data_IF_425060004054
#
_entry.id   IF_425060004054
#
_cell.length_a   1.000
_cell.length_b   1.000
_cell.length_c   1.000
_cell.angle_alpha   90.00
_cell.angle_beta   90.00
_cell.angle_gamma   90.00
#
_symmetry.space_group_name_H-M   'P 1'
#
loop_
_entity.id
_entity.type
_entity.pdbx_description
1 polymer ?
#
# COMPACT_ATOMS: atom_id res chain seq x y z
N UNK A 1 -5.00 4.89 3.50
CA UNK A 1 -3.60 4.92 4.06
C UNK A 1 -2.53 5.74 3.21
N UNK A 2 -1.46 6.21 3.26
CA UNK A 2 -0.77 6.85 2.48
C UNK A 2 0.38 6.21 2.94
N UNK A 3 1.16 5.51 1.95
CA UNK A 3 2.57 5.24 2.45
C UNK A 3 3.55 5.83 1.82
N UNK A 4 4.81 6.12 2.22
CA UNK A 4 5.54 7.46 1.64
C UNK A 4 6.68 6.73 1.50
N UNK A 5 7.88 6.25 0.57
CA UNK A 5 9.16 6.08 0.36
C UNK A 5 10.00 6.74 -0.45
N UNK A 6 11.57 6.53 -0.35
CA UNK A 6 12.15 7.48 -1.16
C UNK A 6 12.28 6.53 -2.23
N UNK A 7 11.89 6.68 -3.68
CA UNK A 7 12.08 6.05 -5.09
C UNK A 7 13.68 5.04 -5.10
N UNK A 8 14.51 5.89 -4.62
CA UNK A 8 16.19 5.31 -5.07
C UNK A 8 16.11 4.40 -3.84
N UNK A 9 15.43 4.42 -2.63
CA UNK A 9 15.65 3.31 -1.88
C UNK A 9 15.19 1.82 -1.86
N UNK A 10 13.51 2.45 -2.19
CA UNK A 10 12.87 1.30 -2.96
C UNK A 10 13.65 0.23 -4.14
N UNK A 11 14.18 0.89 -5.01
CA UNK A 11 14.79 0.82 -6.19
C UNK A 11 16.14 -0.70 -5.31
N UNK A 12 16.83 0.16 -4.47
CA UNK A 12 17.95 -0.80 -4.09
C UNK A 12 17.97 -1.79 -3.01
N UNK A 13 16.50 -1.66 -1.96
CA UNK A 13 15.64 -2.29 -1.26
C UNK A 13 15.24 -3.73 -2.49
N UNK A 14 14.33 -3.52 -3.73
CA UNK A 14 13.96 -4.60 -4.53
C UNK A 14 15.21 -5.31 -5.27
N UNK A 15 16.47 -4.33 -5.10
CA UNK A 15 17.29 -5.63 -5.71
C UNK A 15 17.90 -6.12 -4.70
N UNK A 16 18.35 -5.98 -3.66
CA UNK A 16 18.86 -6.51 -2.07
C UNK A 16 18.46 -7.47 -1.71
N UNK A 17 16.99 -7.44 -1.60
CA UNK A 17 16.23 -8.32 -0.87
C UNK A 17 14.92 -8.92 -1.79
N UNK A 18 14.86 -8.89 -3.14
CA UNK A 18 13.61 -8.78 -3.74
C UNK A 18 12.42 -8.55 -3.03
N UNK A 19 12.48 -7.79 -2.33
CA UNK A 19 10.76 -7.12 -1.76
C UNK A 19 10.81 -5.71 -2.02
N UNK A 20 9.49 -5.68 -2.78
CA UNK A 20 9.11 -3.89 -2.81
C UNK A 20 8.96 -3.65 -1.45
N UNK A 21 8.68 -2.27 -1.87
CA UNK A 21 8.40 -1.50 -0.79
C UNK A 21 6.86 -1.45 -0.89
N UNK A 22 6.14 -1.29 -1.85
CA UNK A 22 4.73 -1.81 -1.93
C UNK A 22 4.11 -3.20 -1.63
N UNK A 23 5.02 -4.50 -1.28
CA UNK A 23 4.75 -5.08 -0.40
C UNK A 23 5.15 -5.16 0.73
N UNK A 24 5.77 -4.43 1.13
CA UNK A 24 6.78 -4.66 2.89
C UNK A 24 5.12 -3.45 3.33
N UNK A 25 4.48 -2.20 3.00
CA UNK A 25 3.75 -1.47 3.23
C UNK A 25 2.29 -2.39 3.50
N UNK A 26 2.00 -3.72 2.75
CA UNK A 26 0.89 -4.74 2.68
C UNK A 26 1.35 -5.15 4.29
N UNK A 27 2.61 -5.62 4.32
CA UNK A 27 2.91 -6.57 5.42
C UNK A 27 2.34 -5.48 6.44
N UNK A 28 2.74 -4.02 6.92
CA UNK A 28 2.59 -3.14 7.89
C UNK A 28 0.50 -3.51 8.41
N UNK A 29 -0.57 -3.76 7.66
CA UNK A 29 -1.64 -4.23 7.88
C UNK A 29 -2.15 -5.81 8.15
N UNK A 30 -1.36 -6.04 8.65
CA UNK A 30 -1.22 -7.62 8.63
C UNK A 30 -1.90 -7.72 9.79
N UNK A 31 -3.01 -8.18 10.28
CA UNK A 31 -3.68 -8.21 11.58
C UNK A 31 -3.06 -9.13 12.64
N UNK A 32 -2.10 -10.03 12.18
CA UNK A 32 -1.21 -10.73 13.30
C UNK A 32 0.59 -10.06 13.25
N UNK A 33 0.44 -9.56 12.79
CA UNK A 33 1.92 -8.72 13.11
C UNK A 33 2.20 -8.38 14.31
N UNK A 34 3.84 -8.25 14.84
CA UNK A 34 4.28 -8.06 15.63
C UNK A 34 5.14 -6.89 15.85
N UNK A 35 5.03 -5.44 16.56
CA UNK A 35 5.52 -4.77 16.17
C UNK A 35 6.24 -4.10 17.73
N UNK A 36 7.42 -3.77 17.62
CA UNK A 36 8.22 -3.19 18.23
C UNK A 36 8.66 -1.58 18.31
N UNK A 37 9.31 -0.82 19.24
CA UNK A 37 9.83 0.34 19.00
C UNK A 37 11.71 -0.36 18.51
N UNK A 38 12.05 0.31 17.61
CA UNK A 38 13.30 -0.17 17.45
C UNK A 38 14.02 0.27 18.42
N UNK A 39 14.79 -0.33 18.70
CA UNK A 39 16.21 -0.06 19.66
C UNK A 39 17.41 0.86 19.29
N UNK A 40 17.09 0.67 17.92
CA UNK A 40 18.52 1.35 17.01
C UNK A 40 18.32 3.09 16.84
N UNK A 41 16.64 3.55 17.65
CA UNK A 41 16.06 5.05 16.69
C UNK A 41 16.91 5.51 17.69
N UNK A 42 17.46 6.44 17.23
CA UNK A 42 18.39 7.78 17.60
C UNK A 42 17.47 9.24 16.66
N UNK A 43 16.84 9.70 17.64
CA UNK A 43 16.50 10.92 17.50
C UNK A 43 15.14 11.14 16.85
N UNK A 44 14.39 10.18 16.03
CA UNK A 44 13.00 9.78 15.77
C UNK A 44 12.48 8.40 16.09
N UNK A 45 11.38 8.49 16.05
CA UNK A 45 10.65 7.13 16.49
C UNK A 45 10.27 6.54 15.49
N UNK A 46 11.10 4.96 15.95
CA UNK A 46 10.81 4.62 14.73
C UNK A 46 10.62 2.84 15.20
N UNK A 47 10.05 2.22 14.10
CA UNK A 47 9.24 0.56 14.73
C UNK A 47 9.70 -0.37 13.33
N UNK A 48 10.11 -1.20 14.59
CA UNK A 48 9.99 -2.74 13.49
C UNK A 48 9.08 -3.64 13.74
N UNK A 49 8.30 -3.89 12.36
CA UNK A 49 7.31 -4.52 12.28
C UNK A 49 7.82 -5.71 11.61
N UNK A 50 7.61 -7.21 12.38
CA UNK A 50 7.08 -8.61 11.76
C UNK A 50 5.75 -8.95 11.16
N UNK A 51 5.54 -9.57 9.85
CA UNK A 51 3.96 -9.28 9.40
C UNK A 51 3.88 -10.22 7.82
N UNK A 52 3.17 -10.47 7.59
CA UNK A 52 2.94 -11.52 6.27
C UNK A 52 2.59 -10.52 5.52
N UNK A 53 3.35 -10.75 4.29
CA UNK A 53 2.52 -9.97 2.99
C UNK A 53 1.47 -10.65 2.02
N UNK A 54 0.49 -10.23 0.97
CA UNK A 54 -0.10 -10.96 0.57
C UNK A 54 0.04 -12.59 -0.09
N UNK A 55 1.65 -11.92 -0.40
CA UNK A 55 2.07 -12.97 -1.35
C UNK A 55 2.37 -14.47 0.08
N UNK A 56 2.12 -14.53 1.38
CA UNK A 56 2.14 -15.21 2.24
C UNK A 56 3.72 -14.91 2.91
N UNK A 57 4.95 -14.50 2.82
CA UNK A 57 6.33 -14.01 2.64
C UNK A 57 6.12 -13.34 4.25
N UNK A 58 6.93 -13.56 5.34
CA UNK A 58 7.22 -13.29 5.93
C UNK A 58 8.14 -12.01 5.91
N UNK A 59 7.79 -11.19 6.25
CA UNK A 59 8.84 -9.60 6.40
C UNK A 59 9.02 -8.94 7.24
N UNK A 60 10.23 -8.20 7.67
CA UNK A 60 10.29 -7.31 9.00
C UNK A 60 10.93 -6.56 8.45
N UNK A 61 9.64 -5.32 8.26
CA UNK A 61 9.76 -4.19 8.02
C UNK A 61 10.12 -2.87 9.04
N UNK A 62 10.81 -1.84 8.71
CA UNK A 62 11.30 -0.99 9.43
C UNK A 62 10.62 0.31 8.82
N UNK A 63 9.63 0.94 9.84
CA UNK A 63 9.04 2.17 9.57
C UNK A 63 8.85 3.76 10.49
N UNK A 64 8.76 4.77 10.18
CA UNK A 64 8.22 5.75 10.99
C UNK A 64 7.15 6.21 10.75
N UNK A 65 6.04 6.47 12.10
CA UNK A 65 4.61 6.53 11.80
C UNK A 65 4.69 8.14 11.44
N UNK A 66 3.99 8.80 10.36
CA UNK A 66 3.56 9.75 9.99
C UNK A 66 3.12 10.83 10.46
N UNK A 67 3.04 11.84 10.86
CA UNK A 67 2.35 12.97 11.31
C UNK A 67 1.20 12.72 11.25
N UNK A 68 0.39 13.88 11.72
CA UNK A 68 -1.08 13.10 11.26
C UNK A 68 -2.02 13.26 9.92
N UNK A 69 -1.35 12.98 9.41
CA UNK A 69 -2.39 12.24 8.39
C UNK A 69 -2.10 10.39 7.82
N UNK A 70 -1.61 9.83 8.46
CA UNK A 70 -1.08 8.65 8.73
C UNK A 70 0.07 7.79 8.02
N UNK A 71 0.36 8.48 6.89
CA UNK A 71 1.60 7.93 6.25
C UNK A 71 2.72 7.63 7.04
N UNK A 72 3.02 6.30 6.70
CA UNK A 72 3.98 5.89 7.11
C UNK A 72 5.66 5.38 6.51
N UNK A 73 7.01 6.08 6.76
CA UNK A 73 7.80 6.24 6.03
C UNK A 73 8.42 5.19 5.83
N UNK A 74 8.26 3.80 4.79
CA UNK A 74 9.02 2.88 4.71
C UNK A 74 10.57 3.14 4.69
N UNK A 75 11.77 1.90 5.35
CA UNK A 75 13.18 2.31 5.52
C UNK A 75 13.85 1.18 5.40
N UNK A 76 14.86 1.22 4.23
CA UNK A 76 15.98 0.27 5.03
C UNK A 76 16.33 -0.19 5.87
N UNK A 77 16.07 -1.58 6.36
CA UNK A 77 16.15 -1.55 7.96
C UNK A 77 17.95 -1.85 7.72
N UNK A 78 18.78 -1.28 8.59
CA UNK A 78 20.02 -2.01 8.90
C UNK A 78 19.57 -2.92 9.88
N UNK A 79 19.28 -4.40 9.39
CA UNK A 79 18.84 -5.50 10.11
C UNK A 79 19.90 -6.18 11.00
N UNK A 80 19.46 -6.32 12.17
CA UNK A 80 19.84 -6.92 13.39
C UNK A 80 20.09 -7.87 13.18
N UNK A 81 20.81 -8.89 13.82
CA UNK A 81 20.73 -10.60 13.63
C UNK A 81 19.77 -10.97 14.27
N UNK A 82 19.04 -10.37 15.09
CA UNK A 82 18.23 -10.64 15.84
C UNK A 82 17.46 -9.56 16.46
N UNK A 83 15.84 -9.44 16.77
CA UNK A 83 15.02 -8.60 17.00
C UNK A 83 14.38 -9.19 18.49
N UNK A 84 14.24 -9.12 19.82
CA UNK A 84 13.35 -9.66 20.70
C UNK A 84 11.95 -9.08 20.41
N UNK A 85 10.84 -9.84 19.87
CA UNK A 85 9.61 -9.79 19.71
C UNK A 85 8.65 -10.36 20.94
N UNK A 86 9.86 -10.41 22.06
CA UNK A 86 8.55 -11.21 23.54
C UNK A 86 7.76 -9.67 23.68
N UNK A 87 8.25 -8.91 23.76
CA UNK A 87 7.01 -7.26 24.45
C UNK A 87 6.26 -7.03 23.30
N UNK A 88 6.37 -7.84 22.36
CA UNK A 88 5.79 -6.53 20.60
C UNK A 88 4.15 -7.17 20.82
N UNK A 89 3.93 -5.54 20.40
CA UNK A 89 2.38 -5.36 20.29
C UNK A 89 2.27 -6.29 19.18
N UNK A 90 0.80 -7.17 19.41
CA UNK A 90 0.46 -8.11 18.48
C UNK A 90 -0.84 -7.08 17.79
N UNK A 91 -1.31 -7.45 16.45
CA UNK A 91 -1.87 -6.64 15.46
C UNK A 91 -1.25 -5.72 14.50
N UNK A 92 -2.02 -4.98 13.84
CA UNK A 92 -1.56 -4.55 12.25
C UNK A 92 -1.08 -3.19 13.33
N UNK A 93 0.36 -3.00 12.48
CA UNK A 93 1.16 -1.67 12.46
C UNK A 93 0.60 -0.45 12.67
N UNK A 94 -0.10 -0.60 11.19
CA UNK A 94 -0.73 0.52 10.92
C UNK A 94 -2.38 0.23 10.32
N UNK A 95 -3.35 0.94 10.69
CA UNK A 95 -4.58 0.98 11.18
C UNK A 95 -5.19 1.10 10.00
N UNK A 96 -6.12 -0.42 9.62
CA UNK A 96 -6.77 -0.16 8.51
C UNK A 96 -7.93 0.28 8.55
N UNK A 97 -8.51 0.79 7.36
CA UNK A 97 -9.58 1.76 7.41
C UNK A 97 -11.13 0.62 7.42
N UNK A 98 -11.94 1.08 8.54
CA UNK A 98 -13.32 0.60 8.60
C UNK A 98 -14.08 0.09 7.09
N UNK A 99 -14.40 -0.70 7.17
CA UNK A 99 -15.85 -0.92 5.86
C UNK A 99 -14.60 -1.18 4.68
N UNK A 100 -13.63 -2.01 4.99
CA UNK A 100 -13.36 -3.22 4.11
C UNK A 100 -12.95 -4.54 5.08
N UNK A 101 -13.20 -5.65 3.60
CA UNK A 101 -13.28 -7.17 4.04
C UNK A 101 -11.85 -7.63 3.34
N UNK A 102 -11.24 -8.20 4.03
CA UNK A 102 -9.97 -9.06 3.51
C UNK A 102 -11.02 -9.99 3.17
N UNK A 103 -10.39 -10.34 1.58
CA UNK A 103 -10.10 -11.13 0.42
C UNK A 103 -9.17 -12.01 0.05
N UNK A 104 -9.10 -13.09 -0.34
CA UNK A 104 -8.04 -13.61 -1.15
C UNK A 104 -8.60 -13.81 -2.79
N UNK A 105 -7.76 -13.42 -3.39
CA UNK A 105 -8.70 -13.64 -5.14
C UNK A 105 -6.93 -13.71 -6.04
N UNK A 106 -7.00 -14.14 -6.63
CA UNK A 106 -5.65 -14.44 -7.54
C UNK A 106 -6.22 -13.30 -9.10
N UNK A 107 -5.14 -12.72 -9.28
CA UNK A 107 -5.01 -12.20 -10.30
C UNK A 107 -3.77 -12.09 -11.26
N UNK A 108 -4.06 -11.61 -12.44
CA UNK A 108 -2.82 -12.26 -13.55
C UNK A 108 -1.22 -11.28 -12.97
N UNK A 109 -0.42 -12.00 -13.59
CA UNK A 109 0.60 -11.27 -13.02
C UNK A 109 0.69 -9.86 -13.79
N UNK A 110 0.85 -9.55 -14.51
CA UNK A 110 0.93 -8.56 -15.29
C UNK A 110 -0.17 -7.44 -15.04
N UNK A 111 -1.36 -7.56 -14.36
CA UNK A 111 -2.24 -6.58 -13.50
C UNK A 111 -1.54 -6.55 -12.13
N UNK A 112 -1.33 -7.22 -11.42
CA UNK A 112 -0.15 -6.52 -10.31
C UNK A 112 0.61 -5.79 -10.41
N UNK A 113 1.33 -6.41 -11.10
CA UNK A 113 3.03 -5.55 -11.98
C UNK A 113 2.60 -3.82 -12.17
N UNK A 114 1.51 -4.00 -13.09
CA UNK A 114 1.26 -2.79 -13.54
C UNK A 114 0.57 -1.69 -11.92
N UNK A 115 0.36 -2.35 -10.78
CA UNK A 115 -0.42 -1.22 -10.21
C UNK A 115 0.66 -1.01 -9.31
N UNK A 116 1.58 -2.04 -8.73
CA UNK A 116 2.99 -1.98 -8.57
C UNK A 116 3.91 -0.57 -9.08
N UNK A 117 3.43 -0.64 -10.02
CA UNK A 117 4.49 -0.39 -10.83
C UNK A 117 3.83 1.45 -10.65
N UNK A 118 2.83 1.30 -10.54
CA UNK A 118 2.06 2.82 -10.52
C UNK A 118 2.32 3.63 -9.07
N UNK A 119 1.95 2.68 -7.83
CA UNK A 119 2.74 3.32 -6.89
C UNK A 119 4.35 3.90 -6.60
N UNK A 120 5.04 2.60 -6.58
CA UNK A 120 6.05 2.74 -6.43
C UNK A 120 7.15 4.07 -7.77
N UNK A 121 6.56 4.48 -8.65
CA UNK A 121 6.85 5.67 -9.20
C UNK A 121 6.36 6.69 -8.93
N UNK A 122 5.29 6.39 -8.19
CA UNK A 122 4.77 7.95 -7.10
C UNK A 122 5.82 8.04 -6.04
N UNK A 123 6.57 7.09 -5.00
CA UNK A 123 7.08 7.13 -4.15
C UNK A 123 6.49 6.66 -3.12
N UNK A 124 5.10 6.05 -3.25
CA UNK A 124 4.80 5.77 -2.01
C UNK A 124 2.73 5.26 -2.92
N UNK A 125 2.36 4.96 -1.26
CA UNK A 125 0.32 4.39 -1.89
C UNK A 125 0.71 2.98 -1.51
N UNK A 126 -0.79 2.52 -1.51
CA UNK A 126 -1.06 0.77 -1.27
C UNK A 126 -1.42 0.58 -3.14
N UNK A 127 -1.27 -0.18 -3.68
CA UNK A 127 -1.19 -0.59 -4.68
C UNK A 127 -3.06 -1.26 -4.79
N UNK A 128 -3.34 -1.85 -3.55
CA UNK A 128 -4.83 -3.03 -3.41
C UNK A 128 -6.19 -1.57 -3.16
N UNK A 129 -5.86 -0.45 -2.75
CA UNK A 129 -6.38 0.43 -2.18
C UNK A 129 -6.51 1.26 -4.12
N UNK A 130 -5.35 0.96 -4.99
CA UNK A 130 -5.73 1.18 -6.47
C UNK A 130 -6.28 0.43 -7.53
N UNK A 131 -6.44 -0.61 -6.91
CA UNK A 131 -6.84 -1.87 -7.44
C UNK A 131 -8.53 -1.74 -7.25
N UNK A 132 -8.95 -1.54 -5.81
CA UNK A 132 -10.08 -1.35 -5.33
C UNK A 132 -10.45 0.16 -6.05
N UNK A 133 -10.01 1.15 -6.78
CA UNK A 133 -10.18 2.25 -6.82
C UNK A 133 -11.01 1.72 -7.98
N UNK A 134 -10.45 1.01 -9.07
CA UNK A 134 -10.10 0.92 -10.15
C UNK A 134 -12.06 -0.09 -10.57
N UNK A 135 -11.95 -1.15 -9.38
CA UNK A 135 -12.92 -1.51 -9.21
C UNK A 135 -14.23 -0.93 -9.34
N UNK A 136 -13.98 -0.15 -8.50
CA UNK A 136 -15.34 0.92 -7.68
C UNK A 136 -15.75 2.00 -9.28
N UNK A 137 -14.92 1.95 -9.79
CA UNK A 137 -15.44 3.01 -11.06
C UNK A 137 -16.08 1.85 -12.42
N UNK A 138 -15.55 0.43 -12.42
CA UNK A 138 -15.65 0.13 -13.27
C UNK A 138 -17.22 -0.57 -12.71
N UNK A 139 -18.03 -0.34 -11.50
CA UNK A 139 -19.05 -0.27 -10.68
C UNK A 139 -19.82 0.70 -11.55
N UNK A 140 -18.96 1.98 -11.35
CA UNK A 140 -19.85 3.08 -11.68
C UNK A 140 -19.92 3.48 -12.87
N UNK A 141 -19.23 2.52 -13.62
CA UNK A 141 -19.08 2.82 -15.34
C UNK A 141 -20.74 2.00 -15.91
N UNK A 142 -20.82 0.54 -14.97
CA UNK A 142 -21.41 -0.04 -15.19
C UNK A 142 -23.47 0.31 -15.18
N UNK A 143 -22.83 0.90 -13.76
CA UNK A 143 -24.44 1.68 -13.53
C UNK A 143 -25.25 2.87 -14.18
N UNK A 144 -24.07 3.28 -14.85
CA UNK A 144 -24.31 4.64 -16.21
C UNK A 144 -25.17 4.18 -17.19
N UNK A 145 -26.31 4.25 -17.08
CA UNK A 145 -27.21 3.72 -18.60
C UNK A 145 -26.54 4.40 -19.81
N UNK A 146 -26.12 4.03 -20.64
CA UNK A 146 -26.03 4.44 -22.49
C UNK A 146 -26.70 5.72 -22.82
N UNK A 147 -27.77 5.41 -22.41
CA UNK A 147 -28.39 6.47 -22.63
C UNK A 147 -28.52 8.05 -21.99
N UNK A 148 -27.75 7.76 -20.70
CA UNK A 148 -27.65 9.40 -20.09
C UNK A 148 -26.30 9.73 -20.46
N UNK A 149 -25.33 8.74 -20.56
CA UNK A 149 -23.99 9.24 -21.40
C UNK A 149 -24.01 10.02 -22.90
N UNK A 150 -25.24 9.07 -23.90
CA UNK A 150 -25.24 9.84 -25.09
C UNK A 150 -25.87 10.87 -24.71
N UNK A 151 -26.75 11.27 -24.24
CA UNK A 151 -27.78 12.45 -24.14
C UNK A 151 -26.84 13.61 -23.39
N UNK A 152 -25.53 13.02 -23.21
CA UNK A 152 -24.64 13.62 -22.37
C UNK A 152 -23.81 14.93 -23.46
N UNK A 153 -23.35 13.86 -24.20
CA UNK A 153 -22.64 13.71 -25.26
C UNK A 153 -23.12 14.62 -26.68
N UNK A 154 -24.08 14.50 -26.48
CA UNK A 154 -24.63 15.18 -27.68
C UNK A 154 -25.28 16.65 -27.42
N UNK A 155 -25.35 16.86 -26.01
CA UNK A 155 -25.26 17.92 -25.76
C UNK A 155 -24.63 19.00 -25.37
N UNK A 156 -23.39 18.20 -25.26
CA UNK A 156 -21.87 18.88 -25.43
C UNK A 156 -21.84 19.24 -27.09
N UNK A 157 -21.86 18.57 -27.75
CA UNK A 157 -21.23 18.51 -29.23
C UNK A 157 -22.26 19.69 -29.98
N UNK A 158 -23.52 19.64 -29.19
CA UNK A 158 -24.75 21.15 -29.84
C UNK A 158 -24.22 22.14 -29.09
N UNK A 159 -24.12 22.06 -28.23
CA UNK A 159 -23.51 23.47 -27.66
C UNK A 159 -21.99 24.05 -28.17
N UNK A 160 -21.19 23.05 -28.73
CA UNK A 160 -20.12 23.55 -29.53
C UNK A 160 -20.25 23.86 -31.00
N UNK A 161 -21.07 23.61 -31.52
CA UNK A 161 -21.64 23.72 -32.54
C UNK A 161 -22.70 25.00 -33.00
N UNK A 162 -22.82 25.24 -31.44
CA UNK A 162 -23.60 26.69 -31.81
C UNK A 162 -23.14 27.81 -31.47
#
# INVERSE_FOLDING_TARGET
MEYEWDPAKAKANLRKHRVSFADASLALEDSRALTIADPDASGEQRFVSLGSDPLGRVLVTVFTPGQPCGAAGIREPMMRKEYDFSKAKRGPAVSVPTGKTRITIRLDDDIVEWFKGQVESAGGGNYQSLINAALREHMRRADEPLEKTLRRVLREELKRAS
#
